data_IF_044255612307
#
_entry.id   IF_044255612307
#
_cell.length_a   1.000
_cell.length_b   1.000
_cell.length_c   1.000
_cell.angle_alpha   90.00
_cell.angle_beta   90.00
_cell.angle_gamma   90.00
#
_symmetry.space_group_name_H-M   'P 1'
#
loop_
_entity.id
_entity.type
_entity.pdbx_description
1 polymer ?
#
# COMPACT_ATOMS: atom_id res chain seq x y z
N UNK A 1 14.86 5.42 27.69
CA UNK A 1 13.72 5.87 26.32
C UNK A 1 13.80 7.77 25.56
N UNK A 2 13.51 8.47 26.92
CA UNK A 2 13.72 9.83 26.22
C UNK A 2 15.08 10.44 26.01
N UNK A 3 16.09 9.64 26.82
CA UNK A 3 17.45 9.87 26.16
C UNK A 3 17.63 9.68 24.80
N UNK A 4 17.46 8.52 24.33
CA UNK A 4 17.64 7.94 23.34
C UNK A 4 16.37 8.93 21.58
N UNK A 5 15.59 8.95 22.28
CA UNK A 5 14.77 10.22 20.94
C UNK A 5 15.33 11.21 21.05
N UNK A 6 15.89 11.79 22.37
CA UNK A 6 17.05 13.47 22.11
C UNK A 6 18.44 12.92 21.37
N UNK A 7 18.29 11.61 21.73
CA UNK A 7 19.87 11.41 20.65
C UNK A 7 19.78 11.16 19.49
N UNK A 8 18.30 10.99 19.21
CA UNK A 8 18.13 10.54 17.73
C UNK A 8 17.77 12.02 16.93
N UNK A 9 16.93 12.89 17.54
CA UNK A 9 16.70 14.49 17.60
C UNK A 9 17.44 15.20 17.18
N UNK A 10 18.77 14.96 18.13
CA UNK A 10 20.15 15.43 17.86
C UNK A 10 21.26 14.95 16.86
N UNK A 11 20.95 13.43 16.47
CA UNK A 11 21.82 13.06 15.17
C UNK A 11 21.36 13.46 14.12
N UNK A 12 19.67 13.29 13.74
CA UNK A 12 18.77 13.83 12.52
C UNK A 12 19.58 15.30 12.15
N UNK A 13 19.58 16.14 13.56
CA UNK A 13 20.04 17.61 12.85
C UNK A 13 21.39 17.57 12.66
N UNK A 14 22.30 16.63 13.50
CA UNK A 14 23.88 16.62 13.26
C UNK A 14 24.17 16.50 11.34
N UNK A 15 23.48 15.09 11.22
CA UNK A 15 23.71 14.46 9.64
C UNK A 15 22.87 15.98 8.55
N UNK A 16 22.15 16.61 9.05
CA UNK A 16 21.37 17.80 7.95
C UNK A 16 22.44 18.84 8.09
N UNK A 17 23.05 19.55 9.45
CA UNK A 17 23.99 20.19 9.15
C UNK A 17 25.73 19.74 8.93
N UNK A 18 26.09 18.24 8.69
CA UNK A 18 26.85 17.77 7.90
C UNK A 18 27.08 18.11 6.45
N UNK A 19 25.43 17.49 6.18
CA UNK A 19 25.78 17.31 4.73
C UNK A 19 25.62 18.93 4.12
N UNK A 20 25.00 20.34 4.56
CA UNK A 20 25.14 21.84 4.38
C UNK A 20 26.18 21.84 4.22
N UNK A 21 27.46 21.51 5.51
CA UNK A 21 28.85 21.92 5.56
C UNK A 21 29.32 21.08 4.29
N UNK A 22 29.06 20.32 4.10
CA UNK A 22 29.99 19.18 3.01
C UNK A 22 30.08 19.85 1.11
N UNK A 23 28.28 20.02 1.37
CA UNK A 23 28.14 21.16 0.37
C UNK A 23 28.81 22.50 0.22
N UNK A 24 28.99 23.40 1.07
CA UNK A 24 29.12 24.82 1.02
C UNK A 24 30.36 24.59 0.98
N UNK A 25 31.12 23.62 1.49
CA UNK A 25 32.80 23.96 1.15
C UNK A 25 33.21 23.34 -0.13
N UNK A 26 32.69 22.79 -0.75
CA UNK A 26 32.83 21.74 -2.07
C UNK A 26 32.25 22.72 -3.66
N UNK A 27 31.32 23.71 -2.96
CA UNK A 27 30.36 24.53 -3.79
C UNK A 27 29.35 23.49 -4.86
N UNK A 28 28.92 22.68 -3.66
CA UNK A 28 28.09 21.83 -4.36
C UNK A 28 26.34 22.36 -3.96
N UNK A 29 26.03 21.99 -5.28
CA UNK A 29 24.28 22.60 -5.41
C UNK A 29 23.41 21.51 -4.60
N UNK A 30 22.38 21.34 -3.82
CA UNK A 30 21.30 20.59 -3.43
C UNK A 30 21.09 19.72 -4.64
N UNK A 31 20.75 18.21 -4.70
CA UNK A 31 20.19 17.80 -5.34
C UNK A 31 18.85 17.74 -5.47
N UNK A 32 18.34 17.89 -6.67
CA UNK A 32 16.98 18.03 -7.23
C UNK A 32 15.79 17.38 -6.64
N UNK A 33 16.41 16.20 -6.21
CA UNK A 33 15.79 15.07 -5.62
C UNK A 33 16.10 14.13 -4.43
N UNK A 34 15.71 13.40 -3.48
CA UNK A 34 16.49 12.21 -2.60
C UNK A 34 17.07 11.26 -3.51
N UNK A 35 17.82 10.98 -4.65
CA UNK A 35 18.15 9.88 -5.00
C UNK A 35 19.70 9.53 -3.76
N UNK A 36 19.90 7.75 -4.43
CA UNK A 36 21.10 7.59 -3.28
C UNK A 36 21.80 7.14 -4.73
N UNK A 37 21.31 6.94 -5.96
CA UNK A 37 22.45 6.71 -7.16
C UNK A 37 22.04 7.88 -8.03
N UNK A 38 22.62 8.48 -8.45
CA UNK A 38 22.32 9.94 -9.23
C UNK A 38 22.36 9.81 -11.03
N UNK A 39 23.37 8.73 -11.46
CA UNK A 39 23.20 8.34 -12.90
C UNK A 39 22.00 7.27 -12.95
N UNK A 40 21.18 6.67 -12.18
CA UNK A 40 20.70 6.12 -12.89
C UNK A 40 19.23 6.59 -12.63
N UNK A 41 18.31 6.59 -14.02
CA UNK A 41 17.06 6.88 -14.47
C UNK A 41 16.40 5.65 -15.19
N UNK A 42 15.16 6.04 -15.49
CA UNK A 42 14.48 5.38 -15.90
C UNK A 42 15.14 4.44 -17.89
N UNK A 43 15.97 5.20 -18.10
CA UNK A 43 16.42 4.32 -19.63
C UNK A 43 16.97 3.37 -19.02
N UNK A 44 18.04 3.64 -17.73
CA UNK A 44 19.10 2.48 -17.28
C UNK A 44 18.30 1.09 -17.17
N UNK A 45 16.97 1.24 -16.60
CA UNK A 45 16.64 0.16 -16.16
C UNK A 45 16.58 -1.12 -16.53
N UNK A 46 16.34 -0.88 -18.10
CA UNK A 46 16.48 -2.14 -18.94
C UNK A 46 17.80 -2.44 -19.54
N UNK A 47 18.72 -1.61 -19.48
CA UNK A 47 20.45 -1.73 -19.65
C UNK A 47 20.49 -3.52 -19.25
N UNK A 48 20.43 -3.86 -17.84
CA UNK A 48 20.93 -5.01 -17.28
C UNK A 48 20.22 -4.92 -15.71
N UNK A 49 20.58 -6.55 -15.11
CA UNK A 49 19.98 -6.75 -13.87
C UNK A 49 20.60 -5.55 -12.22
N UNK A 50 22.10 -5.25 -13.00
CA UNK A 50 22.34 -4.46 -11.54
C UNK A 50 22.08 -2.64 -11.78
N UNK A 51 21.92 -2.16 -12.96
CA UNK A 51 21.07 -0.64 -13.47
C UNK A 51 19.68 -1.19 -12.77
N UNK A 52 18.74 -1.96 -12.89
CA UNK A 52 17.53 -2.05 -12.74
C UNK A 52 17.41 -2.59 -10.96
N UNK A 53 18.16 -3.43 -10.13
CA UNK A 53 18.01 -3.05 -9.00
C UNK A 53 18.36 -1.48 -8.24
N UNK A 54 19.39 -1.13 -8.96
CA UNK A 54 19.87 -0.24 -8.34
C UNK A 54 18.65 1.40 -8.69
N UNK A 55 17.91 1.16 -9.69
CA UNK A 55 16.27 2.36 -9.86
C UNK A 55 15.48 1.80 -8.84
N UNK A 56 15.24 0.26 -8.84
CA UNK A 56 14.42 -0.04 -7.62
C UNK A 56 14.73 0.32 -6.53
N UNK A 57 16.16 0.33 -5.67
CA UNK A 57 16.51 0.99 -4.94
C UNK A 57 16.20 2.84 -5.03
N UNK A 58 16.19 3.10 -5.78
CA UNK A 58 15.79 5.09 -5.97
C UNK A 58 14.67 4.70 -5.97
N UNK A 59 13.55 4.05 -6.82
CA UNK A 59 12.30 4.62 -7.17
C UNK A 59 11.39 3.64 -7.28
N UNK A 60 11.45 2.56 -6.30
CA UNK A 60 10.90 1.78 -5.75
C UNK A 60 9.42 1.83 -4.89
N UNK A 61 9.43 2.71 -3.83
CA UNK A 61 8.39 3.29 -3.35
C UNK A 61 7.42 4.31 -4.60
N UNK A 62 8.68 4.97 -5.52
CA UNK A 62 7.66 5.72 -6.29
C UNK A 62 7.04 4.91 -7.07
N UNK A 63 7.78 3.63 -7.55
CA UNK A 63 6.80 3.04 -8.72
C UNK A 63 5.48 2.23 -7.71
N UNK A 64 5.66 1.26 -6.82
CA UNK A 64 4.72 1.32 -6.10
C UNK A 64 4.10 1.68 -4.84
N UNK A 65 4.31 2.62 -4.35
CA UNK A 65 4.05 3.33 -3.05
C UNK A 65 2.37 3.09 -2.91
N UNK A 66 1.63 3.73 -4.11
CA UNK A 66 0.33 2.66 -3.62
C UNK A 66 -0.17 1.71 -3.17
N UNK A 67 0.59 0.53 -3.95
CA UNK A 67 0.45 -1.01 -3.56
C UNK A 67 1.09 -1.13 -2.43
N UNK A 68 1.82 -0.94 -1.94
CA UNK A 68 2.42 -0.56 -0.61
C UNK A 68 1.51 -0.68 0.57
N UNK A 69 1.01 1.02 0.66
CA UNK A 69 0.18 1.65 1.43
C UNK A 69 -0.54 0.72 1.40
N UNK A 70 -1.69 -0.04 0.72
CA UNK A 70 -2.52 -0.40 0.43
C UNK A 70 -2.59 -2.10 1.37
N UNK A 71 -1.24 -2.59 0.85
CA UNK A 71 -0.99 -3.88 1.72
C UNK A 71 -0.71 -3.41 3.64
N UNK A 72 -0.21 -2.26 3.60
CA UNK A 72 -0.06 -1.93 4.80
C UNK A 72 -1.36 -1.59 5.66
N UNK A 73 -2.19 -0.62 4.81
CA UNK A 73 -3.91 -0.88 5.57
C UNK A 73 -4.52 -2.41 5.48
N UNK A 74 -4.53 -3.29 4.90
CA UNK A 74 -4.76 -4.58 5.09
C UNK A 74 -3.94 -4.90 6.40
N UNK A 75 -2.63 -5.14 6.47
CA UNK A 75 -1.87 -5.49 7.63
C UNK A 75 -2.66 -4.80 8.83
N UNK A 76 -2.85 -3.34 8.50
CA UNK A 76 -3.68 -2.32 9.99
C UNK A 76 -4.76 -3.58 10.30
N UNK A 77 -5.80 -3.82 9.77
CA UNK A 77 -7.08 -3.92 9.59
C UNK A 77 -7.06 -5.59 10.34
N UNK A 78 -6.08 -6.40 9.61
CA UNK A 78 -6.06 -8.02 9.80
C UNK A 78 -4.80 -8.00 11.08
N UNK A 79 -3.96 -7.20 11.69
CA UNK A 79 -3.36 -7.15 13.30
C UNK A 79 -4.35 -7.00 14.71
N UNK A 80 -5.22 -5.49 13.82
CA UNK A 80 -6.10 -5.31 15.12
C UNK A 80 -7.12 -6.02 15.17
N UNK A 81 -8.55 -6.50 14.20
CA UNK A 81 -9.25 -7.26 14.57
C UNK A 81 -10.41 -6.09 15.43
N UNK A 82 -10.95 -5.21 15.78
CA UNK A 82 -11.02 -4.34 16.20
C UNK A 82 -11.96 -3.58 15.93
N UNK A 83 -12.95 -2.47 16.55
CA UNK A 83 -14.06 -1.93 15.90
C UNK A 83 -13.44 -1.30 14.87
N UNK A 84 -11.97 -0.25 15.27
CA UNK A 84 -11.60 0.59 14.75
C UNK A 84 -10.53 -0.27 12.75
N UNK A 85 -10.14 -1.27 13.47
CA UNK A 85 -10.22 -1.88 12.08
C UNK A 85 -11.75 -1.99 10.74
N UNK A 86 -12.57 -2.30 11.20
CA UNK A 86 -13.76 -1.99 10.09
C UNK A 86 -13.13 -0.59 10.01
N UNK A 87 -13.58 0.74 10.13
CA UNK A 87 -13.31 1.52 10.00
C UNK A 87 -12.35 1.92 8.77
N UNK A 88 -11.07 1.51 9.00
CA UNK A 88 -9.84 1.31 8.15
C UNK A 88 -10.32 0.64 6.99
N UNK A 89 -11.65 -0.50 7.07
CA UNK A 89 -11.71 -1.32 5.81
C UNK A 89 -12.70 -0.65 5.28
N UNK A 90 -14.02 0.35 6.19
CA UNK A 90 -14.45 1.28 5.12
C UNK A 90 -13.63 2.38 4.32
N UNK A 91 -13.10 2.75 4.72
CA UNK A 91 -12.08 3.65 4.40
C UNK A 91 -11.15 3.40 2.90
N UNK A 92 -11.11 2.11 3.31
CA UNK A 92 -10.01 1.01 2.34
C UNK A 92 -11.11 0.72 0.99
N UNK A 93 -12.31 0.56 1.70
CA UNK A 93 -13.21 0.14 0.30
C UNK A 93 -13.69 1.70 -0.45
N UNK A 94 -13.53 2.59 0.28
CA UNK A 94 -14.40 3.88 -0.47
C UNK A 94 -12.86 4.51 -1.00
N UNK A 95 -11.62 4.42 -0.93
CA UNK A 95 -10.94 4.58 -1.39
C UNK A 95 -10.09 4.02 -2.95
N UNK A 96 -10.33 2.49 -2.98
CA UNK A 96 -10.77 1.79 -3.99
C UNK A 96 -11.72 1.40 -4.80
N UNK A 97 -13.15 2.04 -4.26
CA UNK A 97 -13.77 2.21 -5.32
C UNK A 97 -13.98 3.28 -6.53
N UNK A 98 -12.59 4.12 -6.24
CA UNK A 98 -12.01 4.89 -7.02
C UNK A 98 -10.93 4.16 -8.43
N UNK A 99 -11.64 3.71 -9.12
CA UNK A 99 -10.35 2.60 -9.96
C UNK A 99 -9.52 3.55 -10.58
N UNK A 100 -9.29 4.63 -10.52
CA UNK A 100 -8.24 5.19 -11.61
C UNK A 100 -7.13 6.16 -10.21
N UNK A 101 -6.09 5.89 -10.63
CA UNK A 101 -4.75 6.48 -9.64
C UNK A 101 -5.31 8.06 -10.03
N UNK A 102 -4.95 8.71 -10.58
CA UNK A 102 -5.79 10.24 -10.36
C UNK A 102 -6.97 10.34 -9.50
N UNK A 103 -7.58 9.82 -9.53
CA UNK A 103 -9.29 9.84 -9.28
C UNK A 103 -8.82 9.67 -6.90
N UNK A 104 -7.84 8.67 -7.13
CA UNK A 104 -7.51 8.12 -5.59
C UNK A 104 -6.41 9.44 -5.01
N UNK A 105 -5.44 9.93 -5.73
CA UNK A 105 -4.92 10.43 -6.06
C UNK A 105 -5.64 12.05 -4.94
N UNK A 106 -6.55 12.44 -5.84
CA UNK A 106 -7.46 13.32 -5.15
C UNK A 106 -8.21 13.07 -4.12
N UNK A 107 -8.41 12.04 -3.78
CA UNK A 107 -9.06 11.74 -2.14
C UNK A 107 -8.52 11.32 -1.27
N UNK A 108 -6.87 11.00 -1.72
CA UNK A 108 -5.52 11.01 -0.71
C UNK A 108 -5.08 11.65 0.12
N UNK A 109 -5.41 13.10 0.20
CA UNK A 109 -5.22 13.78 1.65
C UNK A 109 -6.34 13.76 2.37
N UNK A 110 -7.72 13.78 1.86
CA UNK A 110 -8.39 13.17 3.18
C UNK A 110 -8.19 11.71 3.59
N UNK A 111 -7.89 10.93 3.23
CA UNK A 111 -7.41 9.07 3.93
C UNK A 111 -6.17 9.47 4.74
N UNK A 112 -5.40 10.37 4.22
CA UNK A 112 -4.51 10.40 5.31
C UNK A 112 -4.48 11.48 6.22
N UNK A 113 -5.62 12.37 6.11
CA UNK A 113 -6.12 13.10 7.44
C UNK A 113 -7.09 12.49 8.31
N UNK A 114 -8.14 11.24 8.01
CA UNK A 114 -8.63 10.15 8.50
C UNK A 114 -7.83 9.45 9.05
N UNK A 115 -6.64 9.05 8.81
CA UNK A 115 -6.00 7.80 9.54
C UNK A 115 -4.94 8.54 10.36
N UNK A 116 -4.38 9.65 10.40
CA UNK A 116 -4.01 10.46 11.50
C UNK A 116 -4.60 10.80 12.58
N UNK A 117 -5.97 11.62 12.16
CA UNK A 117 -6.93 11.86 13.07
C UNK A 117 -7.45 10.56 14.12
N UNK A 118 -7.75 9.28 13.16
CA UNK A 118 -8.17 7.91 13.99
C UNK A 118 -7.04 7.76 14.94
N UNK A 119 -5.58 7.81 14.67
CA UNK A 119 -4.47 7.39 15.39
C UNK A 119 -4.51 8.56 16.57
N UNK A 120 -4.68 9.90 16.09
CA UNK A 120 -4.35 10.75 17.48
C UNK A 120 -5.95 10.68 18.48
N UNK A 121 -7.44 9.79 17.73
CA UNK A 121 -8.22 9.42 19.06
C UNK A 121 -8.03 8.14 19.32
N UNK A 122 -7.23 7.13 18.76
CA UNK A 122 -7.33 6.17 19.52
C UNK A 122 -6.08 6.49 20.66
N UNK A 123 -5.07 7.02 20.70
CA UNK A 123 -4.14 7.31 21.66
C UNK A 123 -4.79 8.30 22.97
N UNK A 124 -6.00 9.41 22.68
CA UNK A 124 -6.64 10.11 23.76
C UNK A 124 -7.44 8.80 24.14
N UNK A 125 -7.85 7.81 23.53
CA UNK A 125 -8.59 6.87 24.25
C UNK A 125 -7.63 5.78 25.36
N UNK A 126 -6.53 5.44 24.66
CA UNK A 126 -5.31 4.67 25.72
C UNK A 126 -5.19 5.34 27.02
N UNK A 127 -5.09 6.93 27.13
CA UNK A 127 -5.01 7.86 27.97
C UNK A 127 -6.24 7.66 29.10
N UNK A 128 -7.37 8.06 28.30
CA UNK A 128 -8.40 7.76 29.45
C UNK A 128 -9.07 8.87 30.15
N UNK A 129 -9.29 8.91 31.48
CA UNK A 129 -10.27 9.49 32.54
C UNK A 129 -9.38 9.23 33.51
N UNK A 130 -9.19 10.40 34.19
CA UNK A 130 -8.49 10.27 35.54
C UNK A 130 -9.09 9.29 36.58
N UNK A 131 -7.69 8.10 37.37
CA UNK A 131 -8.51 7.48 38.16
C UNK A 131 -9.48 7.27 39.04
N UNK A 132 -10.05 8.65 39.04
CA UNK A 132 -10.76 9.20 40.07
C UNK A 132 -12.47 8.40 39.73
N UNK A 133 -12.30 8.50 38.86
CA UNK A 133 -13.64 8.74 38.01
C UNK A 133 -14.03 7.11 37.60
N UNK A 134 -15.31 6.64 37.59
CA UNK A 134 -15.57 5.33 36.88
C UNK A 134 -16.57 5.87 35.64
N UNK A 135 -16.16 4.44 35.00
CA UNK A 135 -16.53 5.00 33.18
C UNK A 135 -18.45 4.40 32.90
N UNK A 136 -18.72 4.65 32.34
CA UNK A 136 -20.46 4.17 32.45
C UNK A 136 -20.54 2.91 32.03
N UNK A 137 -19.81 2.31 31.14
CA UNK A 137 -20.34 1.14 30.70
C UNK A 137 -20.14 0.01 31.89
N UNK A 138 -19.54 0.22 32.91
CA UNK A 138 -19.05 -0.84 34.32
C UNK A 138 -20.18 -0.58 35.08
N UNK A 139 -20.44 0.93 35.55
CA UNK A 139 -21.46 1.05 36.08
C UNK A 139 -23.03 1.29 35.99
N UNK A 140 -23.67 0.91 34.52
CA UNK A 140 -24.35 0.88 33.72
C UNK A 140 -25.21 -0.06 34.03
N UNK A 141 -26.97 -0.07 34.58
CA UNK A 141 -27.55 -1.16 35.31
C UNK A 141 -27.55 -1.87 34.55
N UNK A 142 -27.35 -2.17 33.28
CA UNK A 142 -26.76 -3.30 32.86
C UNK A 142 -25.37 -3.30 31.89
N UNK A 143 -24.51 -3.62 32.91
CA UNK A 143 -23.00 -3.47 32.72
C UNK A 143 -22.48 -4.60 30.78
N UNK A 144 -21.80 -3.67 30.67
CA UNK A 144 -21.07 -4.34 28.65
C UNK A 144 -19.87 -5.45 29.60
N UNK A 145 -20.02 -6.38 29.16
CA UNK A 145 -18.92 -7.76 28.87
C UNK A 145 -17.78 -7.16 28.06
N UNK A 146 -16.47 -7.53 29.58
CA UNK A 146 -15.30 -7.31 28.89
C UNK A 146 -14.81 -7.87 27.47
N UNK A 147 -15.39 -8.75 27.00
CA UNK A 147 -14.76 -9.16 25.37
C UNK A 147 -15.31 -8.10 24.83
N UNK A 148 -16.93 -7.52 24.50
CA UNK A 148 -17.53 -6.42 23.88
C UNK A 148 -16.65 -5.51 24.15
N UNK A 149 -16.32 -4.89 25.08
CA UNK A 149 -15.37 -3.11 25.53
C UNK A 149 -14.22 -3.50 25.08
N UNK A 150 -13.71 -4.75 24.85
CA UNK A 150 -11.74 -4.54 24.40
C UNK A 150 -12.10 -4.47 22.62
N UNK A 151 -13.30 -5.25 22.38
CA UNK A 151 -13.54 -5.38 20.46
C UNK A 151 -13.46 -3.75 20.10
N UNK A 152 -14.44 -2.91 21.00
CA UNK A 152 -14.71 -1.74 20.93
C UNK A 152 -13.73 -0.76 21.10
N UNK A 153 -12.89 -1.17 21.27
CA UNK A 153 -11.54 -0.93 21.92
C UNK A 153 -11.90 0.47 22.70
N UNK A 154 -12.77 0.63 23.82
CA UNK A 154 -13.11 1.30 24.86
C UNK A 154 -12.06 1.51 25.59
N UNK A 155 -11.80 2.47 26.47
CA UNK A 155 -10.90 2.85 27.84
C UNK A 155 -11.48 1.78 28.87
N UNK A 156 -10.75 1.14 29.54
CA UNK A 156 -11.02 1.10 30.98
C UNK A 156 -10.04 0.62 31.85
N UNK A 157 -10.32 0.80 32.94
CA UNK A 157 -9.44 0.20 34.06
C UNK A 157 -9.00 -1.28 34.45
N UNK A 158 -9.79 -1.97 34.05
CA UNK A 158 -10.23 -3.30 34.09
C UNK A 158 -9.10 -3.95 32.88
N UNK A 159 -9.82 -3.98 32.09
CA UNK A 159 -9.45 -4.46 30.08
C UNK A 159 -8.58 -3.01 29.53
N UNK A 160 -7.77 -2.40 29.53
CA UNK A 160 -7.05 -1.67 29.55
C UNK A 160 -6.26 -1.86 27.74
N UNK A 161 -6.61 -0.86 26.87
CA UNK A 161 -6.41 -0.90 25.75
C UNK A 161 -5.43 -0.84 25.01
N UNK A 162 -4.99 -1.74 24.34
CA UNK A 162 -3.42 -1.81 23.88
C UNK A 162 -2.38 -0.90 23.29
N UNK A 163 -1.75 -0.25 24.11
CA UNK A 163 -1.53 1.20 23.32
C UNK A 163 -0.64 0.61 22.43
N UNK A 164 0.06 -0.25 21.70
CA UNK A 164 1.07 -0.59 20.57
C UNK A 164 -0.25 0.14 18.84
N UNK A 165 0.70 1.05 18.89
CA UNK A 165 -0.29 1.96 17.94
C UNK A 165 1.17 2.07 16.29
N UNK A 166 1.96 0.97 16.28
CA UNK A 166 3.00 0.77 15.61
C UNK A 166 2.84 0.27 14.45
N UNK A 167 1.50 -0.28 13.85
CA UNK A 167 1.03 -0.74 12.91
C UNK A 167 0.08 0.28 12.38
N UNK A 168 -0.68 0.98 12.89
CA UNK A 168 -1.37 2.38 12.32
C UNK A 168 -0.45 3.67 12.19
N UNK A 169 0.96 3.35 12.86
CA UNK A 169 1.79 4.82 12.47
C UNK A 169 2.72 4.18 11.13
N UNK A 170 3.02 2.80 10.96
CA UNK A 170 3.41 2.44 9.70
C UNK A 170 2.50 2.52 8.15
N UNK A 171 1.01 2.64 8.61
CA UNK A 171 0.05 3.13 7.79
C UNK A 171 0.17 4.52 7.65
N UNK A 172 0.45 5.33 8.48
CA UNK A 172 0.29 6.53 8.46
C UNK A 172 1.34 7.36 7.44
N UNK A 173 2.88 6.79 8.26
CA UNK A 173 4.37 7.11 7.38
C UNK A 173 4.00 6.64 6.34
N UNK A 174 3.45 5.17 5.64
CA UNK A 174 3.33 5.29 4.42
C UNK A 174 2.13 6.13 3.33
N UNK A 175 1.13 5.92 3.86
CA UNK A 175 0.60 7.09 3.05
C UNK A 175 0.69 8.64 3.09
N UNK A 176 1.23 9.10 4.20
CA UNK A 176 2.41 10.12 3.69
C UNK A 176 3.18 10.56 2.76
N UNK A 177 3.90 9.62 2.58
CA UNK A 177 4.93 9.40 1.71
C UNK A 177 4.21 9.20 0.32
N UNK A 178 3.52 8.57 0.31
CA UNK A 178 2.15 7.98 -0.91
C UNK A 178 1.49 9.56 -1.25
N UNK A 179 1.54 10.25 -0.55
CA UNK A 179 0.96 11.98 -0.81
C UNK A 179 2.07 13.07 -1.50
N UNK A 180 3.35 12.40 -0.74
CA UNK A 180 4.51 13.33 -1.59
C UNK A 180 4.79 12.62 -2.95
N UNK A 181 4.50 11.06 -2.96
CA UNK A 181 4.54 10.92 -4.40
C UNK A 181 3.86 11.37 -5.64
N UNK A 182 2.48 11.80 -5.02
CA UNK A 182 1.37 12.00 -5.73
C UNK A 182 1.87 13.68 -5.81
N UNK A 183 1.82 14.47 -5.24
CA UNK A 183 2.68 15.42 -5.85
C UNK A 183 3.78 15.85 -6.48
N UNK A 184 4.62 14.85 -6.20
CA UNK A 184 5.95 15.11 -7.07
C UNK A 184 6.05 14.15 -8.02
N UNK A 185 5.28 13.22 -8.67
CA UNK A 185 4.78 12.35 -10.18
C UNK A 185 4.48 13.30 -10.61
N UNK A 186 3.46 14.84 -10.72
CA UNK A 186 3.28 16.18 -11.66
C UNK A 186 4.75 16.12 -12.05
N UNK A 187 6.02 16.69 -11.32
CA UNK A 187 6.72 17.40 -12.26
C UNK A 187 8.09 16.51 -13.25
N UNK A 188 7.80 17.40 -14.19
CA UNK A 188 8.23 17.27 -15.25
C UNK A 188 9.49 16.75 -15.27
N UNK A 189 10.33 17.38 -14.29
CA UNK A 189 12.04 16.86 -13.86
C UNK A 189 11.82 15.57 -13.28
N UNK A 190 11.34 15.28 -12.29
CA UNK A 190 10.81 13.81 -11.88
C UNK A 190 10.57 12.69 -12.73
N UNK A 191 9.53 13.11 -14.02
CA UNK A 191 8.84 12.27 -14.73
C UNK A 191 10.18 11.56 -15.86
N UNK A 192 11.03 12.61 -16.17
CA UNK A 192 11.86 12.33 -17.22
C UNK A 192 13.51 11.24 -16.12
N UNK A 193 13.31 11.40 -15.01
CA UNK A 193 14.31 11.12 -14.45
C UNK A 193 14.12 9.58 -13.86
N UNK A 194 12.78 9.37 -13.44
CA UNK A 194 12.08 8.20 -12.72
C UNK A 194 10.93 7.43 -13.40
N UNK A 195 11.00 8.28 -14.92
CA UNK A 195 9.47 7.70 -15.75
C UNK A 195 8.23 7.77 -15.32
N UNK A 196 7.50 7.85 -16.08
CA UNK A 196 5.79 8.28 -16.02
C UNK A 196 5.37 7.04 -15.05
N UNK A 197 4.39 7.55 -14.61
CA UNK A 197 3.22 6.48 -13.46
C UNK A 197 1.79 7.01 -13.82
N UNK A 198 1.78 7.69 -15.39
CA UNK A 198 0.61 7.48 -16.09
C UNK A 198 0.01 6.27 -16.44
N UNK A 199 -1.95 6.19 -16.01
CA UNK A 199 -2.16 4.80 -16.47
C UNK A 199 -2.61 4.55 -17.80
N UNK A 200 -2.28 4.01 -18.60
CA UNK A 200 -2.31 3.78 -20.08
C UNK A 200 -4.29 3.40 -20.23
N UNK A 201 -4.16 4.12 -21.44
CA UNK A 201 -5.48 3.49 -21.67
C UNK A 201 -6.25 2.42 -21.71
N UNK A 202 -7.17 1.51 -21.41
CA UNK A 202 -7.89 0.60 -21.15
C UNK A 202 -8.27 0.08 -22.58
N UNK A 203 -8.54 0.78 -23.27
CA UNK A 203 -9.37 0.48 -25.11
C UNK A 203 -8.10 -0.16 -25.84
N UNK A 204 -6.67 0.04 -25.61
CA UNK A 204 -5.83 -0.24 -26.34
C UNK A 204 -6.00 -2.00 -26.92
N UNK A 205 -5.81 -2.47 -28.21
CA UNK A 205 -5.70 -3.53 -28.84
C UNK A 205 -4.43 -4.11 -28.65
N UNK A 206 -4.20 -5.29 -28.15
CA UNK A 206 -2.74 -5.69 -28.24
C UNK A 206 -2.07 -5.35 -29.71
N UNK A 207 -2.22 -5.91 -30.71
CA UNK A 207 -2.07 -6.29 -31.98
C UNK A 207 -1.72 -5.14 -32.60
N UNK A 208 -2.57 -4.25 -32.25
CA UNK A 208 -2.45 -2.52 -33.49
C UNK A 208 -1.38 -1.21 -32.83
N UNK A 209 -0.82 -1.70 -31.36
CA UNK A 209 0.11 -0.84 -30.40
C UNK A 209 1.68 -1.09 -30.65
N UNK A 210 1.70 -1.90 -31.21
CA UNK A 210 3.21 -3.01 -31.06
C UNK A 210 4.04 -1.88 -31.65
N UNK A 211 3.74 -0.86 -32.81
CA UNK A 211 5.11 0.28 -33.28
C UNK A 211 4.87 1.53 -32.40
N UNK A 212 4.09 1.51 -31.13
CA UNK A 212 3.81 2.77 -30.36
C UNK A 212 4.60 2.38 -29.30
N UNK A 213 5.18 1.65 -28.73
CA UNK A 213 5.33 1.20 -27.25
C UNK A 213 6.89 1.41 -27.40
N UNK A 214 7.26 2.27 -26.53
CA UNK A 214 8.51 3.07 -25.59
C UNK A 214 9.48 1.60 -25.29
N UNK A 215 9.33 0.64 -24.87
CA UNK A 215 9.67 -0.15 -24.77
C UNK A 215 10.29 -1.53 -25.69
N UNK A 216 11.52 -1.94 -25.45
CA UNK A 216 12.08 -2.93 -26.31
C UNK A 216 11.60 -4.42 -26.30
N UNK A 217 11.54 -5.11 -27.29
CA UNK A 217 11.03 -6.95 -27.12
C UNK A 217 11.97 -7.80 -25.98
N UNK A 218 11.32 -7.80 -25.00
CA UNK A 218 11.89 -8.92 -24.20
C UNK A 218 11.73 -10.29 -24.14
N UNK A 219 11.12 -10.55 -25.23
CA UNK A 219 11.06 -12.03 -25.73
C UNK A 219 12.62 -12.54 -25.52
N UNK A 220 13.91 -12.15 -26.51
CA UNK A 220 14.63 -12.80 -26.32
C UNK A 220 15.95 -12.13 -26.20
N UNK A 221 17.25 -12.66 -25.55
CA UNK A 221 18.44 -12.06 -25.42
C UNK A 221 19.19 -11.61 -23.96
N UNK A 222 18.62 -11.55 -23.01
CA UNK A 222 19.25 -11.15 -21.62
C UNK A 222 18.90 -11.67 -20.25
N UNK A 223 19.52 -12.02 -19.06
CA UNK A 223 19.36 -12.65 -18.06
C UNK A 223 17.88 -11.67 -17.26
N UNK A 224 18.39 -9.97 -17.58
CA UNK A 224 16.92 -9.72 -17.38
C UNK A 224 15.79 -9.80 -18.29
N UNK A 225 15.71 -9.81 -18.95
CA UNK A 225 14.83 -10.40 -20.21
C UNK A 225 14.07 -11.53 -19.91
N UNK A 226 14.61 -12.26 -18.86
CA UNK A 226 14.13 -14.27 -18.30
C UNK A 226 13.31 -12.91 -17.28
N UNK A 227 13.74 -12.65 -16.60
CA UNK A 227 13.19 -12.28 -15.34
C UNK A 227 12.32 -11.65 -15.61
N UNK A 228 12.15 -10.29 -17.17
CA UNK A 228 10.80 -9.69 -17.21
C UNK A 228 9.90 -10.76 -17.92
N UNK A 229 10.11 -11.87 -18.42
CA UNK A 229 9.19 -13.01 -19.16
C UNK A 229 8.58 -13.75 -18.25
N UNK A 230 9.55 -14.00 -17.17
CA UNK A 230 8.95 -14.68 -15.96
C UNK A 230 7.89 -13.78 -14.83
N UNK A 231 8.12 -12.56 -14.78
CA UNK A 231 7.17 -11.56 -14.13
C UNK A 231 5.70 -11.76 -14.89
N UNK A 232 6.18 -11.02 -16.39
CA UNK A 232 5.02 -10.85 -16.76
C UNK A 232 4.07 -11.92 -17.77
N UNK A 233 4.40 -12.85 -17.91
CA UNK A 233 4.19 -14.12 -18.65
C UNK A 233 3.76 -15.40 -17.81
N UNK A 234 4.22 -15.62 -16.63
CA UNK A 234 3.81 -16.55 -15.68
C UNK A 234 3.19 -16.26 -14.41
N UNK A 235 3.56 -15.34 -13.98
CA UNK A 235 3.26 -14.30 -12.52
C UNK A 235 1.66 -14.37 -12.54
N UNK A 236 0.76 -14.35 -13.82
CA UNK A 236 -0.39 -14.45 -13.57
C UNK A 236 -0.94 -15.95 -12.95
N UNK A 237 -0.52 -16.91 -13.56
CA UNK A 237 -0.70 -18.49 -13.52
C UNK A 237 -0.22 -18.71 -11.80
N UNK A 238 0.96 -17.96 -11.38
CA UNK A 238 1.14 -18.51 -9.75
C UNK A 238 0.31 -17.54 -9.11
N UNK A 239 -0.04 -16.19 -9.43
CA UNK A 239 -1.32 -15.85 -8.66
C UNK A 239 -2.68 -16.74 -8.26
N UNK A 240 -2.66 -16.90 -9.34
CA UNK A 240 -4.23 -18.22 -9.84
C UNK A 240 -4.06 -19.11 -8.48
N UNK A 241 -2.74 -19.79 -8.50
CA UNK A 241 -2.44 -20.64 -7.50
C UNK A 241 -2.42 -20.22 -6.30
N UNK A 242 -2.11 -19.07 -5.86
CA UNK A 242 -2.35 -18.52 -4.76
C UNK A 242 -3.80 -18.66 -4.30
N UNK A 243 -4.35 -18.21 -5.20
CA UNK A 243 -5.94 -17.62 -4.67
C UNK A 243 -6.64 -19.10 -4.73
N UNK A 244 -6.18 -20.15 -5.88
CA UNK A 244 -6.76 -21.63 -5.04
C UNK A 244 -6.18 -21.90 -3.75
N UNK A 245 -4.90 -21.51 -3.06
CA UNK A 245 -4.32 -22.06 -1.84
C UNK A 245 -5.43 -21.62 -1.04
N UNK A 246 -5.65 -20.06 -1.11
CA UNK A 246 -6.39 -19.34 -0.23
C UNK A 246 -7.78 -19.73 -0.07
N UNK A 247 -8.61 -19.90 -1.42
CA UNK A 247 -9.30 -20.60 -1.11
C UNK A 247 -9.82 -22.01 -0.75
N UNK A 248 -8.73 -23.18 0.01
CA UNK A 248 -8.84 -24.57 -0.15
C UNK A 248 -8.40 -24.54 1.52
N UNK A 249 -7.50 -23.73 1.92
CA UNK A 249 -6.45 -23.65 3.21
C UNK A 249 -7.68 -23.71 4.62
N UNK A 250 -8.45 -23.06 4.33
CA UNK A 250 -9.92 -22.65 5.15
C UNK A 250 -11.27 -22.95 4.79
N UNK A 251 -11.68 -23.44 6.11
CA UNK A 251 -13.50 -23.66 5.79
C UNK A 251 -14.51 -22.53 6.08
N UNK A 252 -14.79 -22.12 5.02
CA UNK A 252 -15.47 -20.62 5.36
C UNK A 252 -16.47 -20.62 3.95
N UNK A 253 -17.57 -20.09 4.27
CA UNK A 253 -18.21 -19.80 2.80
C UNK A 253 -17.86 -19.22 1.91
N UNK A 254 -17.16 -17.66 2.45
CA UNK A 254 -16.29 -16.99 1.74
C UNK A 254 -15.28 -17.55 0.77
N UNK A 255 -14.97 -18.78 0.94
CA UNK A 255 -13.68 -19.61 0.19
C UNK A 255 -14.30 -19.94 -1.17
N UNK A 256 -15.67 -20.34 -1.22
CA UNK A 256 -16.16 -20.60 -2.43
C UNK A 256 -16.38 -19.51 -3.42
N UNK A 257 -16.24 -17.86 -2.80
CA UNK A 257 -16.01 -16.83 -4.30
C UNK A 257 -14.64 -17.24 -4.99
N UNK A 258 -13.22 -17.14 -3.97
CA UNK A 258 -12.07 -17.45 -4.64
C UNK A 258 -11.98 -18.96 -5.46
N UNK A 259 -13.08 -19.85 -4.86
CA UNK A 259 -12.53 -21.47 -6.27
C UNK A 259 -13.52 -20.86 -7.13
N UNK A 260 -14.56 -20.56 -7.17
CA UNK A 260 -15.25 -19.51 -8.63
C UNK A 260 -14.52 -18.89 -9.71
N UNK A 261 -13.70 -17.86 -8.61
CA UNK A 261 -13.07 -17.30 -8.93
C UNK A 261 -11.80 -17.51 -10.05
N UNK A 262 -10.93 -18.49 -9.19
CA UNK A 262 -9.63 -19.60 -9.87
C UNK A 262 -10.13 -20.62 -10.78
N UNK A 263 -11.46 -21.05 -10.67
CA UNK A 263 -11.55 -21.87 -12.12
C UNK A 263 -12.43 -21.44 -13.48
N UNK A 264 -12.51 -20.18 -13.28
CA UNK A 264 -13.70 -19.34 -14.49
C UNK A 264 -11.79 -18.46 -14.79
N UNK A 265 -10.92 -18.60 -14.59
CA UNK A 265 -9.76 -17.82 -14.82
C UNK A 265 -8.75 -19.11 -15.23
N UNK A 266 -8.97 -19.99 -14.74
CA UNK A 266 -7.98 -21.36 -15.76
C UNK A 266 -8.80 -21.76 -16.62
N UNK A 267 -10.33 -21.59 -16.72
CA UNK A 267 -10.79 -22.11 -17.72
C UNK A 267 -10.32 -21.31 -19.13
N UNK A 268 -10.87 -20.05 -18.87
CA UNK A 268 -10.99 -18.91 -19.45
C UNK A 268 -9.95 -17.94 -19.61
N UNK A 269 -8.63 -17.98 -19.16
CA UNK A 269 -7.87 -17.23 -18.98
C UNK A 269 -7.13 -17.07 -20.19
N UNK A 270 -6.38 -18.08 -21.16
CA UNK A 270 -5.74 -17.88 -22.46
C UNK A 270 -6.53 -16.65 -23.15
N UNK A 271 -8.23 -17.09 -23.24
CA UNK A 271 -8.88 -16.60 -24.19
C UNK A 271 -9.09 -14.52 -23.65
N UNK A 272 -9.14 -14.89 -22.29
CA UNK A 272 -9.13 -13.45 -21.78
C UNK A 272 -7.62 -12.54 -21.66
N UNK A 273 -6.89 -13.26 -21.94
CA UNK A 273 -5.36 -12.43 -22.15
C UNK A 273 -5.25 -12.13 -23.67
N UNK A 274 -6.04 -12.47 -24.44
CA UNK A 274 -6.19 -11.88 -25.82
C UNK A 274 -7.34 -11.40 -26.03
N UNK A 275 -8.23 -11.10 -25.20
CA UNK A 275 -9.17 -9.66 -24.70
C UNK A 275 -8.16 -8.22 -24.86
N UNK A 276 -8.81 -7.41 -25.08
CA UNK A 276 -8.74 -6.02 -24.48
C UNK A 276 -8.52 -5.92 -23.37
N UNK A 277 -7.79 -4.99 -22.72
CA UNK A 277 -7.36 -5.11 -21.20
C UNK A 277 -8.59 -4.37 -20.47
N UNK A 278 -9.54 -3.92 -20.93
CA UNK A 278 -10.80 -3.77 -20.13
C UNK A 278 -11.48 -4.69 -19.83
N UNK A 279 -11.57 -5.76 -20.09
CA UNK A 279 -12.27 -7.32 -19.52
C UNK A 279 -11.53 -7.65 -19.03
N UNK A 280 -9.87 -8.02 -19.15
CA UNK A 280 -9.61 -8.31 -17.82
C UNK A 280 -9.38 -7.48 -16.44
N UNK A 281 -9.06 -6.56 -16.53
CA UNK A 281 -9.18 -5.37 -15.88
C UNK A 281 -10.39 -5.43 -14.57
N UNK A 282 -11.78 -5.29 -15.90
CA UNK A 282 -12.42 -5.37 -14.53
C UNK A 282 -12.99 -6.81 -13.64
N UNK A 283 -12.50 -7.53 -14.38
CA UNK A 283 -12.53 -8.86 -13.80
C UNK A 283 -11.71 -8.91 -12.65
N UNK A 284 -10.86 -8.75 -12.74
CA UNK A 284 -9.84 -8.55 -11.29
C UNK A 284 -10.27 -7.52 -10.42
N UNK A 285 -10.81 -6.48 -10.37
CA UNK A 285 -11.82 -5.32 -10.24
C UNK A 285 -12.61 -5.76 -9.20
N UNK A 286 -13.22 -7.05 -9.88
CA UNK A 286 -13.83 -7.51 -9.23
C UNK A 286 -13.96 -8.28 -7.46
N UNK A 287 -12.37 -9.25 -8.25
CA UNK A 287 -11.82 -10.41 -7.27
C UNK A 287 -11.01 -9.40 -6.43
N UNK A 288 -10.69 -8.05 -6.53
CA UNK A 288 -9.67 -7.39 -5.53
C UNK A 288 -10.97 -6.83 -4.52
N UNK A 289 -12.35 -6.16 -4.80
CA UNK A 289 -13.29 -5.88 -4.52
C UNK A 289 -13.94 -7.62 -3.16
N UNK A 290 -14.08 -8.35 -4.02
CA UNK A 290 -14.23 -9.78 -3.35
C UNK A 290 -13.62 -9.77 -2.31
N UNK A 291 -12.19 -9.53 -2.10
CA UNK A 291 -11.14 -10.13 -1.01
C UNK A 291 -11.33 -8.95 -0.14
N UNK A 292 -11.59 -7.52 -0.49
CA UNK A 292 -11.80 -6.41 0.63
C UNK A 292 -13.02 -6.56 1.11
N UNK A 293 -13.94 -6.81 0.42
CA UNK A 293 -15.53 -7.21 0.99
C UNK A 293 -15.08 -8.58 2.15
N UNK A 294 -14.47 -9.81 1.95
CA UNK A 294 -14.04 -10.82 2.46
C UNK A 294 -13.20 -10.13 3.69
N UNK A 295 -12.50 -9.67 4.10
CA UNK A 295 -11.70 -8.99 5.06
C UNK A 295 -12.43 -8.35 5.75
N UNK A 296 -12.90 -7.34 4.82
CA UNK A 296 -14.33 -6.92 6.45
C UNK A 296 -15.20 -7.61 6.94
N UNK A 297 -15.63 -8.60 6.18
CA UNK A 297 -16.61 -9.48 6.97
C UNK A 297 -15.80 -10.39 7.61
N UNK A 298 -15.22 -10.69 7.80
CA UNK A 298 -14.08 -11.49 8.67
C UNK A 298 -13.78 -10.94 9.73
N UNK A 299 -13.86 -9.42 9.55
CA UNK A 299 -12.81 -8.77 10.82
C UNK A 299 -14.29 -8.14 11.88
N UNK A 300 -15.52 -7.95 11.09
CA UNK A 300 -16.97 -8.11 11.71
C UNK A 300 -17.45 -9.24 12.86
N UNK A 301 -17.41 -10.31 11.77
CA UNK A 301 -17.83 -11.80 12.69
C UNK A 301 -16.86 -12.19 13.26
#
# INVERSE_FOLDING_TARGET
>A
NHLMVLGLLVFEATVHRHQLYFRLRNDLKPPSFSVIFQFITRQHLDHGVLPCVKYFINFGFYKFGLEISLIMAVNVIGQRMDFYALLHSCALLAVLSRRRRKAIGEVWPKYCCFTAGLMVFQYLLCIGIPPALCYPWRTAVQPLNSNVIKWFYLPDFAMRPNPSFIFDHLLLLCSSLQWQVFVEENRAAVRLLAGDNVEISRNLDPCSFNQFIPVDNFLHCSYLDMVKVFVYSYFFWLVLCLIFITGTTRINIFCLGYLVACFYFMLFGGSVLMQPVRYILRLWDWLIAYTCFVIAMKNLL
#
